data_IF_834920448949
#
_entry.id   IF_834920448949
#
_cell.length_a   1.000
_cell.length_b   1.000
_cell.length_c   1.000
_cell.angle_alpha   90.00
_cell.angle_beta   90.00
_cell.angle_gamma   90.00
#
_symmetry.space_group_name_H-M   'P 1'
#
loop_
_entity.id
_entity.type
_entity.pdbx_description
1 polymer ?
#
# COMPACT_ATOMS: atom_id res chain seq x y z
N UNK A 1 22.00 -13.74 -16.11
CA UNK A 1 21.85 -12.63 -15.18
C UNK A 1 20.64 -12.55 -14.44
N UNK A 2 20.84 -12.10 -13.73
CA UNK A 2 19.61 -12.04 -12.30
C UNK A 2 18.46 -11.07 -13.02
N UNK A 3 16.92 -11.29 -12.94
CA UNK A 3 16.39 -9.87 -13.73
C UNK A 3 16.25 -9.22 -12.53
N UNK A 4 16.37 -7.85 -12.16
CA UNK A 4 15.73 -7.38 -11.54
C UNK A 4 14.39 -6.79 -11.49
N UNK A 5 13.51 -7.09 -10.48
CA UNK A 5 12.42 -7.01 -10.01
C UNK A 5 11.85 -5.68 -9.68
N UNK A 6 11.63 -4.81 -10.38
CA UNK A 6 10.52 -3.64 -9.55
C UNK A 6 9.62 -3.56 -9.04
N UNK A 7 8.92 -2.88 -8.40
CA UNK A 7 7.37 -2.63 -7.70
C UNK A 7 6.77 -1.62 -8.23
N UNK A 8 5.47 -1.58 -8.33
CA UNK A 8 4.71 -0.83 -9.01
C UNK A 8 3.66 -1.18 -8.18
N UNK A 9 2.84 0.17 -8.30
CA UNK A 9 1.34 0.62 -7.47
C UNK A 9 0.63 1.14 -8.81
N UNK A 10 -0.98 0.45 -9.28
CA UNK A 10 -1.53 0.48 -9.85
C UNK A 10 -2.97 1.07 -9.39
N UNK A 11 -3.29 2.01 -10.03
CA UNK A 11 -4.97 2.29 -9.59
C UNK A 11 -5.58 2.78 -11.21
N UNK A 12 -6.47 3.10 -11.65
CA UNK A 12 -7.76 2.83 -12.64
C UNK A 12 -9.05 4.04 -12.29
N UNK A 13 -9.24 5.01 -12.94
CA UNK A 13 -9.76 5.34 -12.67
C UNK A 13 -10.98 5.54 -13.95
N UNK A 14 -12.34 5.38 -14.09
CA UNK A 14 -13.58 5.53 -15.28
C UNK A 14 -14.14 6.55 -15.29
N UNK A 15 -14.76 6.86 -16.33
CA UNK A 15 -15.88 8.03 -16.54
C UNK A 15 -16.96 7.03 -16.60
N UNK A 16 -17.66 6.64 -16.00
CA UNK A 16 -18.50 5.75 -16.30
C UNK A 16 -18.11 4.22 -16.07
N UNK A 17 -18.18 3.68 -18.07
CA UNK A 17 -17.63 2.94 -18.01
C UNK A 17 -16.18 2.77 -19.39
N UNK A 18 -16.07 4.09 -19.31
CA UNK A 18 -15.34 4.41 -20.17
C UNK A 18 -13.55 4.57 -19.45
N UNK A 19 -12.33 3.67 -19.70
CA UNK A 19 -11.30 4.07 -18.59
C UNK A 19 -10.75 5.37 -19.23
N UNK A 20 -10.59 5.92 -18.22
CA UNK A 20 -10.14 7.73 -18.19
C UNK A 20 -8.82 7.55 -18.10
N UNK A 21 -8.21 7.19 -16.93
CA UNK A 21 -7.21 7.20 -16.41
C UNK A 21 -6.11 6.30 -15.67
N UNK A 22 -4.97 5.52 -16.15
CA UNK A 22 -4.19 5.17 -15.55
C UNK A 22 -2.86 5.81 -14.77
N UNK A 23 -3.23 5.06 -13.62
CA UNK A 23 -2.14 5.72 -12.38
C UNK A 23 -0.99 4.74 -12.09
N UNK A 24 0.15 4.70 -12.08
CA UNK A 24 1.07 4.16 -11.84
C UNK A 24 2.12 4.87 -11.12
N UNK A 25 2.26 4.23 -9.92
CA UNK A 25 3.35 4.39 -9.10
C UNK A 25 4.66 3.74 -9.29
N UNK A 26 6.34 3.59 -9.80
CA UNK A 26 6.78 3.31 -9.53
C UNK A 26 7.90 3.36 -8.52
N UNK A 27 8.11 2.49 -7.59
CA UNK A 27 8.58 2.24 -6.40
C UNK A 27 10.15 1.82 -7.09
N UNK A 28 11.20 3.12 -6.42
CA UNK A 28 12.61 2.69 -6.83
C UNK A 28 13.17 2.09 -5.36
N UNK A 29 12.74 3.17 -4.08
CA UNK A 29 13.03 2.87 -3.23
C UNK A 29 11.86 3.31 -1.58
N UNK A 30 12.19 3.34 -0.62
CA UNK A 30 11.90 3.78 0.41
C UNK A 30 11.22 5.18 0.90
N UNK A 31 12.43 6.24 -0.18
CA UNK A 31 12.27 7.42 -0.14
C UNK A 31 11.88 8.00 -1.62
N UNK A 32 11.89 6.90 -2.49
CA UNK A 32 11.80 7.61 -4.13
C UNK A 32 10.58 6.50 -4.90
N UNK A 33 10.04 7.58 -5.33
CA UNK A 33 9.17 6.46 -6.35
C UNK A 33 8.92 8.04 -7.53
N UNK A 34 7.92 7.48 -8.58
CA UNK A 34 7.80 8.64 -9.74
C UNK A 34 6.37 8.20 -10.03
N UNK A 35 5.71 9.04 -9.87
CA UNK A 35 3.84 8.30 -10.23
C UNK A 35 3.96 8.88 -12.15
N UNK A 36 3.14 8.03 -12.58
CA UNK A 36 2.97 8.47 -14.13
C UNK A 36 1.17 8.50 -13.99
N UNK A 37 0.59 9.61 -14.52
CA UNK A 37 -0.56 9.58 -14.82
C UNK A 37 -0.60 9.34 -16.69
N UNK A 38 -1.38 8.84 -16.93
CA UNK A 38 -1.58 8.48 -18.60
C UNK A 38 -3.40 8.60 -18.77
N UNK A 39 -4.10 9.26 -19.33
CA UNK A 39 -4.90 10.35 -19.68
C UNK A 39 -5.48 9.45 -21.09
N UNK A 40 -6.25 8.19 -20.89
CA UNK A 40 -6.55 7.76 -21.90
C UNK A 40 -7.26 8.36 -23.31
N UNK A 41 -7.94 8.96 -23.08
CA UNK A 41 -8.88 9.89 -23.60
C UNK A 41 -7.89 10.98 -24.70
N UNK A 42 -6.18 11.00 -24.68
CA UNK A 42 -5.83 12.12 -24.81
C UNK A 42 -4.29 11.17 -25.05
N UNK A 43 -4.30 10.01 -25.62
CA UNK A 43 -2.99 8.82 -25.94
C UNK A 43 -3.13 9.68 -27.50
N UNK A 44 -1.72 9.60 -27.87
CA UNK A 44 -1.48 9.79 -29.24
C UNK A 44 -1.55 9.13 -30.00
N UNK A 45 -1.87 9.28 -31.56
CA UNK A 45 -1.82 8.03 -32.34
C UNK A 45 -1.23 6.80 -32.53
N UNK A 46 -1.84 5.78 -32.83
CA UNK A 46 -1.24 4.38 -32.41
C UNK A 46 0.47 4.59 -33.53
N UNK A 47 -0.09 5.28 -34.64
CA UNK A 47 1.08 5.31 -35.88
C UNK A 47 2.23 6.47 -35.34
N UNK A 48 2.49 6.74 -34.61
CA UNK A 48 3.18 8.05 -33.38
C UNK A 48 4.50 7.15 -33.20
N UNK A 49 5.74 7.97 -33.10
CA UNK A 49 7.09 7.14 -31.92
C UNK A 49 6.00 7.43 -30.56
N UNK A 50 5.93 8.82 -30.22
CA UNK A 50 5.19 8.82 -29.41
C UNK A 50 4.22 7.56 -28.58
N UNK A 51 3.42 7.19 -28.91
CA UNK A 51 2.70 6.23 -28.83
C UNK A 51 4.00 4.65 -28.35
N UNK A 52 4.52 4.54 -29.57
CA UNK A 52 5.17 3.31 -29.34
C UNK A 52 5.88 3.14 -28.21
N UNK A 53 6.97 4.67 -27.53
CA UNK A 53 7.34 4.67 -26.48
C UNK A 53 6.66 4.38 -25.33
N UNK A 54 5.09 4.95 -25.43
CA UNK A 54 4.49 4.57 -24.01
C UNK A 54 4.08 3.10 -23.99
N UNK A 55 3.49 2.70 -25.39
CA UNK A 55 3.34 1.12 -25.27
C UNK A 55 5.11 0.17 -24.77
N UNK A 56 6.10 0.58 -25.54
CA UNK A 56 7.24 0.07 -24.78
C UNK A 56 7.59 -0.12 -23.14
N UNK A 57 6.87 1.19 -22.98
CA UNK A 57 7.48 1.53 -20.96
C UNK A 57 6.41 1.02 -20.60
N UNK A 58 5.10 0.73 -20.80
CA UNK A 58 3.82 0.44 -19.98
C UNK A 58 4.26 -1.36 -20.25
N UNK A 59 4.76 -2.54 -21.44
CA UNK A 59 5.41 -3.42 -22.45
C UNK A 59 6.84 -3.98 -20.34
N UNK A 60 7.35 -2.92 -20.39
CA UNK A 60 8.44 -3.25 -19.59
C UNK A 60 7.71 -3.34 -18.04
N UNK A 61 6.52 -2.45 -17.74
CA UNK A 61 5.95 -1.88 -16.39
C UNK A 61 5.70 -3.36 -16.36
N UNK A 62 3.91 -4.07 -17.25
CA UNK A 62 3.61 -4.70 -16.75
C UNK A 62 3.72 -6.56 -17.39
N UNK A 63 5.53 -6.46 -17.03
CA UNK A 63 6.23 -7.99 -17.00
C UNK A 63 6.00 -8.72 -16.52
N UNK A 64 5.99 -9.99 -16.45
CA UNK A 64 5.71 -10.71 -15.45
C UNK A 64 6.94 -10.67 -14.51
N UNK A 65 7.77 -10.39 -14.52
CA UNK A 65 9.39 -10.15 -13.47
C UNK A 65 9.10 -8.86 -12.58
N UNK A 66 7.86 -8.51 -12.81
CA UNK A 66 7.66 -7.59 -12.13
C UNK A 66 6.41 -7.27 -11.30
N UNK A 67 6.67 -6.73 -10.09
CA UNK A 67 5.70 -6.80 -9.04
C UNK A 67 4.58 -5.81 -8.75
N UNK A 68 3.35 -6.33 -9.25
CA UNK A 68 1.94 -5.00 -9.13
C UNK A 68 1.26 -5.12 -8.34
N UNK A 69 0.91 -4.19 -7.85
CA UNK A 69 0.11 -3.87 -6.68
C UNK A 69 -1.31 -3.46 -7.00
N UNK A 70 -2.52 -3.49 -6.63
CA UNK A 70 -3.68 -2.67 -6.88
C UNK A 70 -4.62 -3.07 -5.44
N UNK A 71 -5.17 -2.15 -5.20
CA UNK A 71 -5.72 -2.18 -3.92
C UNK A 71 -7.00 -3.20 -4.09
N UNK A 72 -7.89 -3.72 -5.35
CA UNK A 72 -8.92 -4.22 -5.36
C UNK A 72 -7.81 -5.40 -6.57
N UNK A 73 -9.19 -6.25 -7.06
CA UNK A 73 -8.19 -7.31 -8.16
C UNK A 73 -7.97 -6.62 -9.33
N UNK A 74 -7.05 -6.18 -9.58
CA UNK A 74 -6.22 -5.28 -10.55
C UNK A 74 -6.26 -5.78 -12.08
N UNK A 75 -6.28 -7.58 -12.03
CA UNK A 75 -6.42 -7.63 -13.26
C UNK A 75 -8.36 -7.49 -13.75
N UNK A 76 -9.28 -7.40 -13.15
CA UNK A 76 -10.17 -6.90 -13.57
C UNK A 76 -10.68 -5.48 -13.79
N UNK A 77 -9.63 -4.82 -12.92
CA UNK A 77 -9.97 -3.39 -13.52
C UNK A 77 -9.03 -2.69 -14.93
N UNK A 78 -8.17 -3.75 -15.28
CA UNK A 78 -7.26 -3.41 -16.07
C UNK A 78 -7.74 -3.45 -17.72
N UNK A 79 -9.17 -4.52 -16.87
CA UNK A 79 -9.76 -5.52 -18.38
C UNK A 79 -10.54 -4.47 -19.63
N UNK A 80 -10.87 -3.00 -19.01
CA UNK A 80 -11.16 -2.20 -19.72
C UNK A 80 -10.22 -1.46 -20.21
N UNK A 81 -9.19 -1.42 -20.09
CA UNK A 81 -7.75 -0.68 -20.53
C UNK A 81 -7.22 -1.48 -22.14
N UNK A 82 -7.48 -2.81 -21.91
CA UNK A 82 -7.15 -3.81 -23.38
C UNK A 82 -6.82 -3.48 -24.46
N UNK A 83 -8.03 -2.52 -24.80
CA UNK A 83 -8.27 -2.11 -25.86
C UNK A 83 -7.62 -1.00 -26.41
N UNK A 84 -6.81 -0.72 -25.54
CA UNK A 84 -5.61 0.51 -25.92
C UNK A 84 -4.48 -0.47 -26.99
N UNK A 85 -4.32 -1.35 -26.19
CA UNK A 85 -3.08 -1.94 -26.62
C UNK A 85 -1.73 -1.20 -25.84
N UNK A 86 -1.65 -0.83 -24.95
CA UNK A 86 -0.77 -0.22 -23.95
C UNK A 86 0.00 -2.04 -23.29
N UNK A 87 -0.27 -2.79 -23.35
CA UNK A 87 0.50 -4.37 -22.70
C UNK A 87 -0.44 -5.24 -22.94
N UNK A 88 -0.07 -6.25 -23.10
CA UNK A 88 0.00 -7.81 -22.89
C UNK A 88 -1.20 -8.42 -22.29
N UNK A 89 -2.61 -8.41 -21.59
CA UNK A 89 -3.32 -8.75 -21.02
C UNK A 89 -3.30 -9.98 -20.35
N UNK A 90 -2.63 -10.80 -21.54
CA UNK A 90 -2.28 -12.58 -21.04
C UNK A 90 -0.46 -12.69 -20.85
N UNK A 91 0.34 -11.92 -20.71
CA UNK A 91 1.35 -11.75 -20.03
C UNK A 91 1.40 -10.66 -18.55
N UNK A 92 0.97 -10.44 -18.26
CA UNK A 92 0.08 -9.54 -16.80
C UNK A 92 0.88 -10.46 -15.77
N UNK A 93 1.89 -10.05 -15.06
CA UNK A 93 2.04 -10.86 -13.74
C UNK A 93 1.05 -11.11 -13.13
N UNK A 94 0.58 -11.95 -11.83
CA UNK A 94 -0.40 -12.21 -11.11
C UNK A 94 -0.56 -10.75 -9.88
N UNK A 95 -1.05 -9.87 -10.49
CA UNK A 95 -1.16 -9.13 -9.35
C UNK A 95 -1.07 -9.11 -7.82
N UNK A 96 -1.06 -8.84 -7.27
CA UNK A 96 -1.62 -8.68 -5.60
C UNK A 96 -2.49 -7.77 -5.66
N UNK A 97 -3.58 -8.46 -5.08
CA UNK A 97 -4.87 -8.04 -4.79
C UNK A 97 -4.54 -7.12 -2.57
N UNK A 98 -4.03 -6.35 -3.22
CA UNK A 98 -3.55 -5.75 -1.39
C UNK A 98 -4.68 -5.83 -0.44
N UNK A 99 -6.20 -5.41 -0.98
CA UNK A 99 -7.41 -5.46 -0.22
C UNK A 99 -7.44 -6.86 0.45
N UNK A 100 -7.27 -8.34 -0.02
CA UNK A 100 -6.80 -9.36 0.27
C UNK A 100 -5.88 -9.77 1.24
N UNK A 101 -5.07 -9.61 0.55
CA UNK A 101 -3.32 -9.19 1.38
C UNK A 101 -4.04 -8.45 2.87
N UNK A 102 -4.51 -7.18 2.58
CA UNK A 102 -4.73 -6.89 3.70
C UNK A 102 -5.45 -7.21 4.92
N UNK A 103 -6.92 -7.53 4.33
CA UNK A 103 -7.96 -7.97 5.39
C UNK A 103 -6.97 -9.41 6.14
N UNK A 104 -6.26 -10.23 5.66
CA UNK A 104 -5.82 -11.53 6.11
C UNK A 104 -4.65 -10.98 6.99
N UNK A 105 -3.99 -10.30 6.56
CA UNK A 105 -2.92 -9.22 7.70
C UNK A 105 -3.30 -8.72 8.66
N UNK A 106 -4.61 -7.90 8.44
CA UNK A 106 -4.97 -7.47 9.82
C UNK A 106 -5.69 -8.29 10.56
N UNK A 107 -6.11 -9.27 10.40
CA UNK A 107 -7.02 -10.28 10.93
C UNK A 107 -6.20 -11.12 12.14
N UNK A 108 -4.85 -11.15 11.33
CA UNK A 108 -3.71 -11.99 11.51
C UNK A 108 -3.12 -11.39 12.98
N UNK A 109 -2.92 -10.20 12.61
CA UNK A 109 -2.30 -9.17 13.79
C UNK A 109 -3.36 -8.87 14.54
N UNK A 110 -4.14 -8.42 14.62
CA UNK A 110 -5.36 -8.06 15.27
C UNK A 110 -6.54 -8.54 15.09
N UNK A 111 -6.20 -9.99 15.85
CA UNK A 111 -7.31 -10.62 15.91
C UNK A 111 -8.86 -10.06 16.95
N UNK A 112 -9.63 -10.24 16.50
CA UNK A 112 -11.21 -9.89 17.31
C UNK A 112 -11.11 -10.75 18.69
N UNK A 113 -10.75 -9.75 19.74
CA UNK A 113 -10.62 -10.46 20.70
C UNK A 113 -12.51 -11.11 20.85
N UNK A 114 -12.59 -11.77 20.76
CA UNK A 114 -14.14 -12.51 21.00
C UNK A 114 -14.76 -12.79 22.51
N UNK A 115 -15.24 -11.07 22.87
CA UNK A 115 -15.62 -11.38 24.36
C UNK A 115 -16.80 -12.60 24.23
N UNK A 116 -16.18 -13.68 24.69
CA UNK A 116 -17.03 -14.90 24.93
C UNK A 116 -18.45 -14.25 26.53
N UNK A 117 -18.45 -12.88 26.35
CA UNK A 117 -19.88 -12.41 27.65
C UNK A 117 -20.83 -12.64 26.38
N UNK A 118 -21.63 -13.51 26.87
CA UNK A 118 -23.24 -13.98 26.87
C UNK A 118 -23.72 -12.96 27.04
N UNK A 119 -23.88 -11.56 27.08
CA UNK A 119 -24.96 -10.80 27.32
C UNK A 119 -26.17 -11.02 26.21
N UNK A 120 -26.60 -11.88 26.97
CA UNK A 120 -28.72 -12.28 26.60
C UNK A 120 -28.97 -11.14 26.89
N UNK A 121 -29.17 -10.17 25.08
CA UNK A 121 -29.82 -9.40 25.09
C UNK A 121 -31.56 -9.85 24.98
N UNK A 122 -32.61 -9.37 25.37
CA UNK A 122 -34.16 -9.68 25.82
C UNK A 122 -34.09 -9.42 24.14
N UNK A 123 -35.04 -10.33 23.56
CA UNK A 123 -35.34 -10.08 21.84
C UNK A 123 -36.49 -9.14 21.56
N UNK A 124 -35.79 -7.73 21.49
CA UNK A 124 -37.25 -6.82 20.99
C UNK A 124 -36.84 -7.27 19.00
N UNK A 125 -38.16 -7.11 18.88
CA UNK A 125 -38.17 -7.40 17.26
C UNK A 125 -38.24 -6.13 17.03
N UNK A 126 -38.23 -5.93 16.00
CA UNK A 126 -38.49 -4.74 14.95
C UNK A 126 -37.73 -4.50 13.86
N UNK A 127 -38.40 -5.33 12.47
CA UNK A 127 -37.86 -5.36 11.14
C UNK A 127 -37.33 -3.67 10.66
N UNK A 128 -36.36 -3.12 10.30
CA UNK A 128 -36.56 -2.87 8.94
C UNK A 128 -35.15 -2.06 8.26
N UNK A 129 -35.25 -2.03 6.42
CA UNK A 129 -34.15 -2.46 5.77
C UNK A 129 -34.32 -0.60 5.62
N UNK A 130 -33.08 -0.82 5.46
CA UNK A 130 -32.31 -0.51 3.91
C UNK A 130 -30.64 0.74 4.69
N UNK A 131 -29.60 0.33 3.48
CA UNK A 131 -28.34 1.01 2.69
C UNK A 131 -28.01 2.03 4.06
N UNK A 132 -26.96 1.48 5.03
CA UNK A 132 -25.70 2.45 5.42
C UNK A 132 -24.39 2.27 5.02
N UNK A 133 -24.38 3.70 4.42
CA UNK A 133 -22.96 4.05 4.30
C UNK A 133 -22.70 4.35 5.76
N UNK A 134 -23.07 3.82 6.84
CA UNK A 134 -21.92 3.87 7.51
C UNK A 134 -20.31 4.63 8.05
N UNK A 135 -20.35 5.39 7.28
CA UNK A 135 -18.62 6.00 7.29
C UNK A 135 -18.91 6.04 8.70
N UNK A 136 -18.03 5.36 9.90
CA UNK A 136 -17.49 5.92 11.12
C UNK A 136 -17.21 7.20 11.37
N UNK A 137 -17.55 8.87 10.96
CA UNK A 137 -16.92 9.42 11.39
C UNK A 137 -15.98 9.73 12.52
N UNK A 138 -14.98 8.76 12.39
CA UNK A 138 -14.51 8.96 13.42
C UNK A 138 -13.37 10.70 13.40
N UNK A 139 -14.14 11.39 14.23
CA UNK A 139 -13.22 12.65 14.66
C UNK A 139 -12.84 12.54 15.48
N UNK A 140 -11.36 12.08 14.98
CA UNK A 140 -10.10 11.92 16.34
C UNK A 140 -9.59 13.54 15.84
N UNK A 141 -9.59 13.78 17.58
CA UNK A 141 -8.99 14.96 18.12
C UNK A 141 -6.92 15.12 17.94
N UNK A 142 -6.29 16.15 17.43
CA UNK A 142 -5.14 16.10 17.60
C UNK A 142 -4.19 15.71 18.18
N UNK A 143 -4.55 14.73 19.28
CA UNK A 143 -3.37 14.44 20.49
C UNK A 143 -3.35 13.03 20.41
N UNK A 144 -2.79 12.47 19.50
CA UNK A 144 -2.53 10.74 18.98
C UNK A 144 -1.73 10.55 19.84
N UNK A 145 -2.09 10.26 20.78
CA UNK A 145 -1.34 8.51 21.59
C UNK A 145 -2.66 7.57 20.94
N UNK A 146 -1.30 6.59 20.00
CA UNK A 146 -2.65 5.39 19.32
C UNK A 146 -2.83 4.56 20.26
N UNK A 147 -4.29 4.80 19.79
CA UNK A 147 -5.53 3.45 20.62
C UNK A 147 -4.28 2.04 20.59
N UNK A 148 -4.30 1.47 22.37
CA UNK A 148 -3.15 0.49 22.40
C UNK A 148 -3.75 -0.77 21.42
N UNK A 149 -4.67 -0.70 20.36
CA UNK A 149 -4.81 -1.63 19.44
C UNK A 149 -5.77 -1.04 18.47
N UNK A 150 -5.98 -0.94 16.84
CA UNK A 150 -6.50 -0.46 15.85
C UNK A 150 -7.89 -1.57 16.19
N UNK A 151 -8.97 -0.25 15.84
CA UNK A 151 -10.46 -1.25 16.12
C UNK A 151 -10.52 -1.50 14.34
N UNK A 152 -11.60 -2.71 14.20
CA UNK A 152 -11.61 -3.25 12.69
C UNK A 152 -12.80 -2.18 12.73
N UNK A 153 -13.17 -1.04 11.89
CA UNK A 153 -14.29 -0.58 11.59
C UNK A 153 -15.59 -1.34 10.94
N UNK A 154 -15.77 -2.62 10.84
CA UNK A 154 -16.53 -3.36 10.41
C UNK A 154 -16.90 -4.45 11.57
N UNK A 155 -18.21 -4.67 11.33
CA UNK A 155 -19.26 -5.71 12.26
C UNK A 155 -18.82 -7.10 11.53
N UNK A 156 -19.40 -6.63 10.27
CA UNK A 156 -19.35 -8.57 9.68
C UNK A 156 -17.86 -8.36 8.86
N UNK A 157 -17.30 -9.42 10.03
CA UNK A 157 -16.60 -10.16 9.68
C UNK A 157 -15.64 -10.61 7.96
N UNK A 158 -16.90 -10.38 7.08
CA UNK A 158 -16.60 -11.06 5.40
C UNK A 158 -16.68 -9.17 5.12
N UNK A 159 -16.73 -8.58 5.58
CA UNK A 159 -16.47 -7.01 4.74
C UNK A 159 -15.54 -6.83 3.95
N UNK A 160 -15.64 -6.14 2.89
CA UNK A 160 -14.58 -5.90 1.96
C UNK A 160 -13.88 -4.49 2.44
N UNK A 161 -12.70 -4.69 3.01
CA UNK A 161 -12.01 -3.34 3.31
C UNK A 161 -11.79 -2.13 2.25
N UNK A 162 -12.50 -0.98 2.45
CA UNK A 162 -12.54 0.24 1.49
C UNK A 162 -10.84 0.65 1.74
N UNK A 163 -9.89 0.80 0.92
CA UNK A 163 -8.83 1.87 1.01
C UNK A 163 -8.35 2.82 1.96
N UNK A 164 -9.75 3.59 2.43
CA UNK A 164 -9.81 4.54 3.08
C UNK A 164 -10.02 4.65 4.37
N UNK A 165 -10.65 3.37 4.94
CA UNK A 165 -10.81 2.68 6.54
C UNK A 165 -9.08 1.57 6.46
N UNK A 166 -8.56 1.40 5.53
CA UNK A 166 -7.25 0.12 5.72
C UNK A 166 -6.22 1.86 6.37
N UNK A 167 -6.37 2.60 5.30
CA UNK A 167 -5.44 4.10 5.38
C UNK A 167 -5.59 4.99 7.11
N UNK A 168 -6.90 4.99 7.03
CA UNK A 168 -7.90 5.47 8.61
C UNK A 168 -6.86 5.06 9.74
N UNK A 169 -6.88 3.56 9.69
CA UNK A 169 -6.94 2.54 11.00
C UNK A 169 -5.43 2.61 11.54
N UNK A 170 -4.89 2.18 9.81
CA UNK A 170 -3.07 1.78 10.09
C UNK A 170 -2.39 3.09 9.97
N UNK A 171 -2.34 4.12 8.65
CA UNK A 171 -1.47 4.91 8.83
C UNK A 171 -2.23 6.02 9.25
N UNK A 172 -2.90 5.84 10.60
CA UNK A 172 -3.56 7.50 10.63
C UNK A 172 -3.35 8.46 9.91
N UNK A 173 -4.17 8.32 8.47
CA UNK A 173 -4.37 9.29 7.53
C UNK A 173 -5.81 9.68 6.91
N UNK A 174 -6.33 10.67 7.16
CA UNK A 174 -7.52 10.75 6.36
C UNK A 174 -7.26 10.30 4.71
N UNK A 175 -8.03 9.69 4.03
CA UNK A 175 -8.07 9.52 2.53
C UNK A 175 -9.16 10.33 2.13
N UNK A 176 -9.07 11.43 1.50
CA UNK A 176 -10.33 12.46 0.72
C UNK A 176 -10.84 11.43 -0.25
N UNK A 177 -12.20 10.82 -0.37
CA UNK A 177 -12.78 10.61 -1.76
C UNK A 177 -13.85 11.31 -2.72
N UNK A 178 -13.54 12.80 -1.96
CA UNK A 178 -14.39 14.04 -2.89
C UNK A 178 -14.34 13.99 -4.60
N UNK A 179 -12.94 13.54 -4.73
CA UNK A 179 -12.55 12.75 -6.30
C UNK A 179 -13.23 11.63 -6.94
N UNK A 180 -13.73 10.83 -6.39
CA UNK A 180 -13.75 9.78 -6.39
C UNK A 180 -14.40 9.19 -7.83
N UNK A 181 -15.55 9.80 -7.58
CA UNK A 181 -16.56 9.96 -9.24
C UNK A 181 -16.25 10.78 -10.00
N UNK A 182 -15.11 11.84 -9.97
CA UNK A 182 -14.93 12.63 -11.00
C UNK A 182 -15.13 12.07 -12.39
N UNK A 183 -14.82 13.58 -13.52
CA UNK A 183 -15.16 13.55 -14.77
C UNK A 183 -13.29 13.43 -15.12
N UNK A 184 -12.46 12.19 -14.97
CA UNK A 184 -11.17 12.02 -15.49
C UNK A 184 -10.94 12.20 -16.66
N UNK A 185 -11.65 11.97 -17.77
CA UNK A 185 -11.91 12.41 -19.26
C UNK A 185 -11.39 13.69 -19.61
N UNK A 186 -11.47 14.76 -18.55
CA UNK A 186 -11.36 15.96 -18.71
C UNK A 186 -10.04 16.54 -19.26
N UNK A 187 -9.12 15.99 -19.96
CA UNK A 187 -7.37 16.33 -19.59
C UNK A 187 -6.94 17.23 -18.64
N UNK A 188 -6.01 16.43 -17.73
CA UNK A 188 -5.56 17.43 -16.45
C UNK A 188 -4.48 17.67 -16.93
N UNK A 189 -3.70 17.43 -17.65
CA UNK A 189 -2.75 18.03 -18.44
C UNK A 189 -3.12 20.08 -19.36
N UNK A 190 -2.49 20.70 -18.50
CA UNK A 190 -3.07 21.93 -18.71
C UNK A 190 -2.96 22.54 -20.46
N UNK A 191 -1.36 21.89 -20.76
CA UNK A 191 -1.28 22.07 -21.85
C UNK A 191 -2.15 21.54 -23.08
N UNK A 192 -3.02 20.69 -23.04
CA UNK A 192 -3.90 20.05 -23.98
C UNK A 192 -5.01 20.95 -24.10
N UNK A 193 -4.84 22.18 -23.00
CA UNK A 193 -6.03 23.09 -23.22
C UNK A 193 -7.28 23.03 -23.54
N UNK A 194 -7.54 21.84 -22.76
CA UNK A 194 -9.15 21.00 -22.43
C UNK A 194 -10.38 22.02 -21.68
N UNK A 195 -9.52 22.55 -20.81
CA UNK A 195 -10.17 23.38 -19.77
C UNK A 195 -11.08 24.93 -20.73
N UNK A 196 -10.83 25.09 -21.70
CA UNK A 196 -11.39 26.14 -22.32
C UNK A 196 -12.72 25.56 -23.23
N UNK A 197 -12.93 23.86 -23.26
CA UNK A 197 -13.13 23.57 -23.72
C UNK A 197 -15.18 23.39 -23.45
N UNK A 198 -15.81 23.99 -23.92
CA UNK A 198 -17.36 24.05 -23.10
C UNK A 198 -17.98 23.22 -22.77
N UNK A 199 -17.62 21.33 -23.96
CA UNK A 199 -18.26 20.46 -23.68
C UNK A 199 -17.38 19.30 -22.29
N UNK A 200 -16.35 19.93 -22.27
CA UNK A 200 -15.31 19.06 -21.13
C UNK A 200 -16.03 19.95 -19.75
N UNK A 201 -16.37 21.26 -20.01
CA UNK A 201 -16.10 22.06 -18.55
C UNK A 201 -17.36 21.59 -17.63
N UNK A 202 -18.49 20.72 -18.72
CA UNK A 202 -19.60 20.61 -17.83
C UNK A 202 -20.82 22.21 -18.27
N UNK A 203 -21.89 21.90 -17.99
CA UNK A 203 -23.08 22.91 -17.87
C UNK A 203 -22.68 24.10 -17.18
N UNK A 204 -21.96 24.03 -16.07
CA UNK A 204 -21.69 24.89 -14.85
C UNK A 204 -21.03 25.85 -15.03
N UNK A 205 -21.08 27.41 -15.53
CA UNK A 205 -20.65 28.58 -15.05
C UNK A 205 -19.66 28.82 -14.62
N UNK A 206 -18.18 28.23 -14.84
CA UNK A 206 -16.92 28.41 -14.46
C UNK A 206 -16.08 29.01 -15.66
N UNK A 207 -16.43 29.94 -15.84
CA UNK A 207 -15.85 30.89 -16.80
C UNK A 207 -14.41 31.17 -16.14
N UNK A 208 -13.90 30.36 -15.32
CA UNK A 208 -12.78 30.98 -14.28
C UNK A 208 -11.72 29.98 -15.17
N UNK A 209 -11.06 30.18 -15.91
CA UNK A 209 -9.58 29.37 -15.81
C UNK A 209 -8.69 29.23 -14.58
N UNK A 210 -8.96 29.80 -14.11
CA UNK A 210 -7.98 29.55 -12.85
C UNK A 210 -8.43 28.53 -11.51
N UNK A 211 -10.18 28.32 -11.78
CA UNK A 211 -11.24 27.15 -10.93
C UNK A 211 -10.84 25.84 -11.36
N UNK A 212 -10.80 26.17 -12.86
CA UNK A 212 -10.80 24.74 -14.01
C UNK A 212 -9.15 24.14 -13.32
N UNK A 213 -8.17 24.84 -13.75
CA UNK A 213 -7.02 24.34 -13.30
C UNK A 213 -6.65 23.86 -11.98
N UNK A 214 -6.97 24.93 -11.04
CA UNK A 214 -7.30 24.56 -9.47
C UNK A 214 -7.61 22.95 -9.51
N UNK A 215 -8.58 22.67 -10.00
CA UNK A 215 -9.68 21.13 -10.19
C UNK A 215 -8.67 20.49 -10.95
N UNK A 216 -8.04 20.39 -11.67
CA UNK A 216 -6.68 19.56 -11.97
C UNK A 216 -6.29 19.24 -11.15
N UNK A 217 -5.58 20.17 -11.13
CA UNK A 217 -4.36 20.20 -9.88
C UNK A 217 -4.76 19.71 -8.53
N UNK A 218 -6.03 19.33 -7.95
CA UNK A 218 -6.40 19.04 -6.93
C UNK A 218 -6.78 17.25 -7.57
N UNK A 219 -7.54 17.25 -8.39
CA UNK A 219 -7.49 15.54 -9.41
C UNK A 219 -6.25 14.97 -9.59
N UNK A 220 -5.09 15.49 -10.23
CA UNK A 220 -3.75 14.90 -9.85
C UNK A 220 -3.12 14.79 -8.30
N UNK A 221 -3.71 15.73 -7.77
CA UNK A 221 -3.22 15.36 -5.81
C UNK A 221 -3.55 14.70 -5.37
N UNK A 222 -4.95 14.30 -6.11
CA UNK A 222 -5.84 13.01 -5.54
C UNK A 222 -5.69 11.63 -5.97
N UNK A 223 -5.14 11.51 -7.32
CA UNK A 223 -4.92 10.03 -7.86
C UNK A 223 -3.67 9.71 -7.47
N UNK A 224 -2.26 10.84 -7.26
CA UNK A 224 -0.90 10.91 -6.66
C UNK A 224 -1.80 10.13 -5.06
N UNK A 225 -2.41 10.33 -4.17
CA UNK A 225 -2.74 9.76 -2.81
C UNK A 225 -3.07 8.71 -2.72
N UNK A 226 -3.89 8.27 -3.57
CA UNK A 226 -4.49 6.93 -3.74
C UNK A 226 -4.20 6.01 -3.86
N UNK A 227 -2.90 6.05 -5.06
CA UNK A 227 -2.02 5.13 -6.05
C UNK A 227 -0.80 5.31 -4.54
N UNK A 228 -0.43 6.29 -4.56
CA UNK A 228 0.59 5.72 -3.01
C UNK A 228 0.33 5.53 -1.65
N UNK A 229 -1.39 5.50 -1.22
CA UNK A 229 -1.47 5.02 -0.39
C UNK A 229 -1.42 3.32 0.20
N UNK A 230 -1.77 3.05 -1.60
CA UNK A 230 -1.66 1.35 -1.75
C UNK A 230 -0.47 1.16 -1.29
N UNK A 231 0.73 1.58 -1.80
CA UNK A 231 2.10 1.57 -1.73
C UNK A 231 2.96 1.92 -0.02
N UNK A 232 2.22 2.62 0.60
CA UNK A 232 2.53 3.06 1.89
C UNK A 232 2.12 1.95 3.04
N UNK A 233 0.42 1.10 2.42
CA UNK A 233 0.15 0.20 3.11
C UNK A 233 0.84 -1.28 2.86
N UNK A 234 1.44 -1.40 2.05
CA UNK A 234 1.81 -2.33 1.26
C UNK A 234 3.54 -2.51 1.90
N UNK A 235 4.50 -1.41 2.56
CA UNK A 235 5.09 -0.88 2.75
C UNK A 235 5.38 -1.21 4.34
N UNK A 236 4.05 -0.89 5.39
CA UNK A 236 3.57 -1.05 6.56
C UNK A 236 3.22 -2.19 6.68
N UNK A 237 2.70 -3.44 6.16
CA UNK A 237 2.39 -4.88 6.60
C UNK A 237 3.79 -4.95 6.24
N UNK A 238 4.57 -5.14 5.50
CA UNK A 238 6.02 -5.64 5.18
C UNK A 238 7.01 -5.32 6.22
N UNK A 239 7.16 -4.09 6.98
CA UNK A 239 7.33 -3.76 7.94
C UNK A 239 7.01 -4.25 9.04
N UNK A 240 5.74 -4.76 9.43
CA UNK A 240 5.34 -5.20 10.99
C UNK A 240 5.39 -6.63 11.31
N UNK A 241 5.70 -7.65 9.74
CA UNK A 241 5.66 -8.80 9.87
C UNK A 241 6.78 -9.19 10.73
N UNK A 242 8.61 -8.60 10.49
CA UNK A 242 9.39 -9.03 11.12
C UNK A 242 8.99 -9.30 12.96
N UNK A 243 7.92 -8.67 13.68
CA UNK A 243 7.79 -8.28 14.81
C UNK A 243 6.75 -9.71 15.38
N UNK A 244 5.98 -10.02 14.56
CA UNK A 244 5.20 -11.10 14.93
C UNK A 244 5.62 -12.54 14.90
N UNK A 245 7.03 -12.71 14.04
CA UNK A 245 7.50 -14.07 13.37
C UNK A 245 8.03 -14.25 15.37
N UNK A 246 7.83 -15.44 16.30
CA UNK A 246 8.36 -15.81 17.29
C UNK A 246 9.63 -15.85 17.31
N UNK A 247 10.67 -15.07 17.84
CA UNK A 247 11.53 -15.11 17.61
C UNK A 247 12.31 -16.77 18.55
N UNK A 248 12.20 -17.66 17.46
CA UNK A 248 12.61 -19.10 17.60
C UNK A 248 14.47 -18.65 17.49
N UNK A 249 14.67 -17.71 18.01
CA UNK A 249 16.33 -17.58 18.26
C UNK A 249 16.28 -18.64 19.37
N UNK A 250 16.29 -20.52 19.32
CA UNK A 250 17.02 -21.25 19.98
C UNK A 250 17.99 -20.48 20.21
N UNK A 251 18.45 -19.87 21.66
CA UNK A 251 19.56 -19.80 22.17
C UNK A 251 20.11 -21.03 22.72
N UNK A 252 20.71 -21.59 21.96
CA UNK A 252 21.85 -22.50 22.51
C UNK A 252 22.43 -22.06 23.74
N UNK A 253 22.39 -21.88 24.45
CA UNK A 253 23.59 -21.88 25.79
C UNK A 253 24.15 -23.60 26.19
N UNK A 254 25.15 -23.33 25.28
CA UNK A 254 25.93 -24.77 25.38
C UNK A 254 26.29 -24.11 26.44
N UNK A 255 26.23 -25.09 27.79
CA UNK A 255 27.13 -25.19 28.78
C UNK A 255 28.56 -24.81 28.96
N UNK A 256 28.99 -23.72 29.58
CA UNK A 256 30.70 -23.25 29.36
C UNK A 256 30.97 -24.68 30.11
N UNK A 257 31.73 -25.73 29.46
CA UNK A 257 32.42 -26.11 30.11
C UNK A 257 33.91 -25.44 30.60
N UNK A 258 33.57 -25.63 31.61
CA UNK A 258 34.83 -24.80 32.69
C UNK A 258 36.11 -24.90 32.29
N UNK A 259 37.26 -24.11 32.14
CA UNK A 259 38.41 -24.66 31.15
C UNK A 259 38.73 -25.50 32.29
N UNK A 260 39.77 -26.48 31.96
CA UNK A 260 40.62 -27.39 32.37
C UNK A 260 41.68 -26.79 32.95
N UNK A 261 41.44 -27.47 34.70
CA UNK A 261 41.83 -26.67 35.85
C UNK A 261 43.38 -26.25 35.73
N UNK A 262 43.75 -24.94 36.41
CA UNK A 262 45.25 -24.60 36.32
C UNK A 262 45.63 -25.21 37.63
N UNK A 263 46.11 -26.36 37.13
CA UNK A 263 46.99 -26.97 38.27
C UNK A 263 48.21 -27.47 37.15
N UNK A 264 48.82 -26.72 36.73
CA UNK A 264 50.07 -26.79 36.30
C UNK A 264 51.08 -25.41 36.49
N UNK A 265 50.63 -24.71 37.37
CA UNK A 265 51.55 -23.17 37.22
C UNK A 265 52.16 -23.12 39.03
N UNK A 266 52.11 -23.91 39.33
CA UNK A 266 52.71 -23.74 41.02
C UNK A 266 54.31 -24.74 41.08
N UNK A 267 54.93 -24.09 40.05
CA UNK A 267 56.06 -25.05 40.12
C UNK A 267 57.28 -23.63 39.83
N UNK A 268 56.73 -22.72 40.03
CA UNK A 268 57.94 -21.54 39.45
C UNK A 268 57.89 -19.71 39.85
N UNK A 269 57.47 -19.83 41.31
CA UNK A 269 57.32 -18.39 41.91
C UNK A 269 58.33 -18.83 43.07
N UNK A 270 58.54 -19.83 43.78
CA UNK A 270 59.46 -19.77 45.01
C UNK A 270 60.96 -20.28 45.07
N UNK A 271 61.76 -19.44 44.19
CA UNK A 271 63.33 -19.54 44.54
C UNK A 271 63.81 -19.23 45.83
N UNK A 272 64.15 -20.32 46.25
CA UNK A 272 64.62 -20.82 47.78
C UNK A 272 65.97 -21.26 47.55
N UNK A 273 67.22 -20.55 47.40
CA UNK A 273 68.51 -20.59 47.36
C UNK A 273 68.91 -21.55 49.24
N UNK A 274 69.47 -23.24 48.64
CA UNK A 274 69.68 -23.46 49.60
C UNK A 274 71.33 -23.43 49.91
N UNK A 275 71.32 -22.62 50.71
CA UNK A 275 73.06 -22.12 51.35
C UNK A 275 73.52 -23.29 52.69
N UNK A 276 74.28 -23.92 52.65
CA UNK A 276 74.60 -24.94 53.49
C UNK A 276 75.57 -24.01 55.22
N UNK A 277 74.95 -24.39 56.07
CA UNK A 277 75.75 -23.76 57.08
C UNK A 277 75.36 -25.16 58.49
N UNK A 278 76.96 -25.84 58.20
CA UNK A 278 77.33 -27.15 59.63
C UNK A 278 77.72 -26.19 60.57
N UNK A 279 77.04 -26.62 61.37
CA UNK A 279 77.61 -26.66 63.11
C UNK A 279 76.81 -27.69 64.46
#
# INVERSE_FOLDING_TARGET
MASTTHIYSIDTECDKQFPALLQIEAVISDQQSTIMLIEMAYLPPQSTILFDKIQQLCGIIFTTGNKLYGWGPLKKELSAFVKYRLFDYSRLSTPSDVQGEFKDWFDRVFPRIEDETQYTEPSGNDQDQDQDQNVLTILAPPTFDLPTKPINPYSDPKATWSLQNAVAVILNRFLDKSFTMSRWACGLDPLLGTYIHPKLVGSARTNDIRQQLTRRENLVAYARKDCQSTTKLVQYMRDYQPILAPSSRIVTITPRTPPPSTLAAISNVLGFDYEDISD
#
